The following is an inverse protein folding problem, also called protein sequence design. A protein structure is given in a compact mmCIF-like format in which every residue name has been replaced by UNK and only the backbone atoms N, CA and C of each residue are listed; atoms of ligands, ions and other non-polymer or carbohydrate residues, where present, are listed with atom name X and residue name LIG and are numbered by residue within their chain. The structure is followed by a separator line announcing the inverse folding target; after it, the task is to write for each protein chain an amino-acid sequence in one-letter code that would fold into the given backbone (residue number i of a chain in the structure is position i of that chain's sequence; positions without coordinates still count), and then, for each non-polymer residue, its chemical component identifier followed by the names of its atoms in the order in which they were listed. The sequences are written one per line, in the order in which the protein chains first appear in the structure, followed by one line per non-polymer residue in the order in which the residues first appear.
data_IF_031206790495
#
_entry.id   IF_031206790495
#
_cell.length_a   1.000
_cell.length_b   1.000
_cell.length_c   1.000
_cell.angle_alpha   90.00
_cell.angle_beta   90.00
_cell.angle_gamma   90.00
#
_symmetry.space_group_name_H-M   'P 1'
#
loop_
_entity.id
_entity.type
_entity.pdbx_description
1 polymer ?
#
# COMPACT_ATOMS: atom_id res chain seq x y z
N UNK A 1 -14.78 33.37 32.99
CA UNK A 1 -14.88 31.88 32.71
C UNK A 1 -13.87 31.53 31.63
N UNK A 2 -12.91 31.64 31.36
CA UNK A 2 -11.89 31.01 30.00
C UNK A 2 -12.52 29.41 29.67
N UNK A 3 -13.10 29.30 28.90
CA UNK A 3 -13.61 28.26 28.31
C UNK A 3 -12.05 28.04 27.77
N UNK A 4 -11.35 26.67 28.17
CA UNK A 4 -10.07 25.60 27.87
C UNK A 4 -10.64 24.90 26.67
N UNK A 5 -10.89 25.56 25.48
CA UNK A 5 -10.81 24.14 24.08
C UNK A 5 -9.81 23.74 23.94
N UNK A 6 -9.77 22.30 25.01
CA UNK A 6 -8.85 21.46 24.92
C UNK A 6 -9.03 20.99 23.43
N UNK A 7 -7.99 21.62 22.32
CA UNK A 7 -8.00 20.99 20.94
C UNK A 7 -7.05 19.71 21.00
N UNK A 8 -7.23 18.30 21.23
CA UNK A 8 -7.34 17.24 21.27
C UNK A 8 -6.73 16.91 20.01
N UNK A 9 -5.10 17.00 20.31
CA UNK A 9 -4.10 16.61 18.74
C UNK A 9 -4.17 15.47 19.33
N UNK A 10 -5.19 14.06 18.72
CA UNK A 10 -5.04 12.99 18.73
C UNK A 10 -4.75 13.05 17.33
N UNK A 11 -3.66 12.45 16.36
CA UNK A 11 -3.95 11.85 14.97
C UNK A 11 -2.26 11.20 14.98
N UNK A 12 -1.95 10.05 16.07
CA UNK A 12 -0.85 9.37 15.49
C UNK A 12 -2.34 8.03 15.01
N UNK A 13 -2.52 8.16 13.22
CA UNK A 13 -2.87 7.00 12.57
C UNK A 13 -3.89 7.87 11.51
N UNK A 14 -3.59 9.02 11.29
CA UNK A 14 -4.45 9.73 10.04
C UNK A 14 -4.25 8.19 8.65
N UNK A 15 -4.94 7.71 8.36
CA UNK A 15 -5.00 7.21 7.07
C UNK A 15 -4.91 7.65 6.16
N UNK A 16 -3.90 7.63 5.29
CA UNK A 16 -4.33 8.50 3.85
C UNK A 16 -5.43 7.53 3.39
N UNK A 17 -6.25 8.22 2.89
CA UNK A 17 -7.36 8.33 1.88
C UNK A 17 -6.75 7.83 0.19
N UNK A 18 -7.20 6.47 -0.12
CA UNK A 18 -6.19 6.01 -1.35
C UNK A 18 -7.47 6.17 -2.54
N UNK A 19 -8.95 6.00 -2.24
CA UNK A 19 -9.91 6.01 -2.86
C UNK A 19 -11.36 5.70 -2.57
N UNK A 20 -12.59 5.88 -2.90
CA UNK A 20 -13.69 5.66 -2.62
C UNK A 20 -14.48 5.46 -4.01
N UNK A 21 -15.46 4.91 -4.12
CA UNK A 21 -16.24 4.26 -4.69
C UNK A 21 -17.90 3.79 -4.79
N UNK A 22 -18.88 3.54 -4.77
CA UNK A 22 -19.89 3.27 -4.61
C UNK A 22 -19.63 1.52 -4.07
N UNK A 23 -18.61 1.10 -4.27
CA UNK A 23 -18.65 -0.06 -4.46
C UNK A 23 -17.39 -0.79 -3.12
N UNK A 24 -16.47 0.40 -3.06
CA UNK A 24 -15.08 -0.08 -2.38
C UNK A 24 -14.75 1.15 -1.93
N UNK A 25 -14.13 1.41 -0.68
CA UNK A 25 -13.30 2.51 0.21
C UNK A 25 -12.26 2.05 0.34
N UNK A 26 -11.14 2.94 0.56
CA UNK A 26 -9.73 2.04 0.43
C UNK A 26 -9.01 2.92 0.84
N UNK A 27 -8.16 2.99 2.12
CA UNK A 27 -7.22 3.67 2.99
C UNK A 27 -6.20 3.19 3.12
N UNK A 28 -5.14 3.68 3.63
CA UNK A 28 -3.91 3.23 4.02
C UNK A 28 -2.87 3.97 5.38
N UNK A 29 -2.70 3.08 6.33
CA UNK A 29 -1.82 4.13 6.89
C UNK A 29 -0.23 3.34 7.32
N UNK A 30 0.79 4.29 7.40
CA UNK A 30 2.21 3.08 7.71
C UNK A 30 1.90 2.60 9.43
N UNK A 31 2.28 1.21 9.37
CA UNK A 31 2.87 0.68 11.27
C UNK A 31 3.84 1.67 11.90
N UNK A 32 4.66 1.93 10.95
CA UNK A 32 6.00 2.73 11.88
C UNK A 32 5.36 4.28 11.94
N UNK A 33 5.96 5.08 13.08
CA UNK A 33 6.20 6.42 13.37
C UNK A 33 6.95 7.37 12.40
N UNK A 34 7.38 6.39 10.57
CA UNK A 34 8.12 7.65 10.29
C UNK A 34 7.60 8.02 8.71
N UNK A 35 7.69 9.27 8.88
CA UNK A 35 7.37 9.88 7.28
C UNK A 35 8.06 9.02 6.29
N UNK A 36 7.01 8.91 5.24
CA UNK A 36 7.51 8.25 3.81
C UNK A 36 6.77 8.94 2.79
N UNK A 37 7.64 9.17 1.40
CA UNK A 37 7.68 9.84 0.20
C UNK A 37 7.03 8.24 -0.22
N UNK A 38 5.66 7.94 -0.13
CA UNK A 38 4.99 6.61 -0.63
C UNK A 38 3.70 7.48 -1.29
N UNK A 39 3.48 7.55 -2.26
CA UNK A 39 1.81 7.52 -3.00
C UNK A 39 1.48 6.26 -3.56
N UNK A 40 0.77 5.75 -3.78
CA UNK A 40 -0.47 4.99 -4.59
C UNK A 40 -1.66 4.94 -4.65
N UNK A 41 -1.72 5.03 -6.28
CA UNK A 41 -3.10 5.33 -6.94
C UNK A 41 -3.65 4.02 -7.68
N UNK A 42 -4.87 4.08 -7.54
CA UNK A 42 -5.49 2.95 -8.02
C UNK A 42 -6.88 3.84 -9.04
N UNK A 43 -6.95 2.96 -10.09
CA UNK A 43 -7.79 3.43 -11.08
C UNK A 43 -8.24 3.04 -12.29
N UNK A 44 -9.45 1.93 -12.11
CA UNK A 44 -10.39 3.23 -11.41
C UNK A 44 -10.94 2.39 -9.64
N UNK A 45 -11.20 3.41 -9.10
CA UNK A 45 -11.52 2.93 -7.59
C UNK A 45 -12.99 2.02 -7.82
N UNK A 46 -12.80 0.70 -8.51
CA UNK A 46 -13.96 -0.06 -7.80
C UNK A 46 -13.69 -1.47 -8.30
N UNK A 47 -14.55 -2.54 -7.43
CA UNK A 47 -14.13 -4.72 -7.69
C UNK A 47 -15.26 -4.91 -9.02
N UNK A 48 -16.32 -4.16 -8.51
CA UNK A 48 -17.72 -4.84 -9.01
C UNK A 48 -17.33 -4.16 -10.81
N UNK A 49 -17.04 -3.27 -11.44
CA UNK A 49 -16.60 -3.20 -12.68
C UNK A 49 -15.31 -3.12 -12.92
N UNK A 50 -14.91 -3.35 -12.89
CA UNK A 50 -13.32 -4.02 -13.76
C UNK A 50 -13.06 -5.47 -13.52
N UNK A 51 -12.05 -5.67 -14.02
CA UNK A 51 -10.99 -6.84 -14.07
C UNK A 51 -9.71 -6.63 -13.95
N UNK A 52 -9.33 -5.35 -13.92
CA UNK A 52 -8.25 -4.99 -14.47
C UNK A 52 -8.01 -3.36 -13.83
N UNK A 53 -7.13 -3.21 -12.84
CA UNK A 53 -7.13 -1.69 -11.98
C UNK A 53 -5.25 -1.08 -12.44
N UNK A 54 -5.64 -0.48 -12.71
CA UNK A 54 -3.89 0.54 -13.05
C UNK A 54 -3.38 1.23 -11.84
N UNK A 55 -2.70 0.49 -11.46
CA UNK A 55 -1.81 1.24 -10.15
C UNK A 55 -0.49 2.09 -10.74
N UNK A 56 -0.58 3.18 -9.84
CA UNK A 56 0.91 3.85 -10.16
C UNK A 56 1.14 4.19 -8.17
N UNK A 57 2.42 3.35 -8.61
CA UNK A 57 2.86 3.94 -7.42
C UNK A 57 3.99 4.63 -7.55
N UNK A 58 4.66 5.93 -6.47
CA UNK A 58 5.56 6.50 -6.56
C UNK A 58 6.04 6.36 -4.91
N UNK A 59 7.36 6.29 -5.20
CA UNK A 59 8.16 5.71 -3.87
C UNK A 59 9.46 6.01 -4.06
N UNK A 60 9.92 6.74 -2.57
CA UNK A 60 11.15 7.02 -2.52
C UNK A 60 11.85 5.96 -1.13
N UNK A 61 12.57 4.90 -1.61
CA UNK A 61 13.25 3.76 -0.15
C UNK A 61 14.06 4.70 -0.03
N UNK A 62 13.89 4.20 1.52
CA UNK A 62 14.88 4.53 2.61
C UNK A 62 16.01 3.80 2.75
N UNK A 63 16.23 3.00 2.41
CA UNK A 63 17.22 2.40 2.21
C UNK A 63 17.87 1.45 0.61
N UNK A 64 18.95 1.30 0.12
CA UNK A 64 19.62 0.10 -0.81
C UNK A 64 18.61 -1.26 -0.84
N UNK A 65 17.67 -1.37 -2.22
CA UNK A 65 16.91 -2.28 -2.09
C UNK A 65 17.30 -3.87 -3.17
N UNK A 66 18.42 -4.20 -2.16
CA UNK A 66 19.27 -5.47 -2.95
C UNK A 66 18.68 -6.67 -2.51
N UNK A 67 17.74 -6.23 -1.09
CA UNK A 67 16.43 -8.04 -1.17
C UNK A 67 15.29 -6.99 -0.64
N UNK A 68 14.01 -7.30 -1.42
CA UNK A 68 12.76 -6.93 -0.78
C UNK A 68 11.86 -7.88 -0.96
N UNK A 69 11.17 -8.31 0.04
CA UNK A 69 10.17 -9.25 0.46
C UNK A 69 8.44 -8.77 0.77
N UNK A 70 7.65 -8.92 -0.05
CA UNK A 70 6.35 -8.46 0.28
C UNK A 70 5.79 -9.47 1.01
N UNK A 71 5.35 -9.00 2.22
CA UNK A 71 4.30 -10.31 3.04
C UNK A 71 3.21 -9.70 3.36
N UNK A 72 1.75 -10.50 2.56
CA UNK A 72 0.72 -10.05 2.63
C UNK A 72 -0.12 -10.29 3.80
N UNK A 73 -0.32 -9.67 4.83
CA UNK A 73 -1.53 -10.44 5.69
C UNK A 73 -2.94 -10.17 5.54
N UNK A 74 -4.00 -10.57 5.00
CA UNK A 74 -5.55 -10.24 4.94
C UNK A 74 -6.21 -10.83 6.61
N UNK A 75 -6.89 -9.64 6.72
CA UNK A 75 -7.68 -9.62 8.70
C UNK A 75 -9.33 -9.70 7.56
N UNK A 76 -10.24 -10.28 8.19
CA UNK A 76 -11.00 -10.24 8.43
C UNK A 76 -12.15 -10.40 9.71
N UNK A 77 -13.06 -9.81 9.97
CA UNK A 77 -13.57 -9.62 11.74
C UNK A 77 -12.54 -10.22 12.34
N UNK A 78 -11.69 -9.92 12.14
CA UNK A 78 -10.32 -10.07 13.22
C UNK A 78 -10.03 -11.64 13.10
N UNK A 79 -10.05 -12.10 12.04
CA UNK A 79 -9.07 -13.62 11.81
C UNK A 79 -8.21 -13.35 10.52
N UNK A 80 -7.42 -14.19 10.40
CA UNK A 80 -6.07 -13.94 9.34
C UNK A 80 -7.35 -14.76 8.58
N UNK A 81 -7.59 -14.04 7.73
CA UNK A 81 -7.91 -14.70 6.11
C UNK A 81 -7.21 -14.96 5.42
N UNK A 82 -6.01 -14.61 4.88
CA UNK A 82 -4.85 -14.99 4.09
C UNK A 82 -3.92 -14.39 4.65
N UNK A 83 -2.67 -15.05 4.07
CA UNK A 83 -0.97 -15.11 3.74
C UNK A 83 -0.28 -15.26 3.20
N UNK A 84 0.15 -14.68 2.49
CA UNK A 84 1.04 -14.68 1.05
C UNK A 84 2.58 -13.74 1.30
N UNK A 85 3.57 -14.29 1.07
CA UNK A 85 5.05 -14.11 1.17
C UNK A 85 5.53 -14.11 -0.05
N UNK A 86 6.06 -13.11 -0.62
CA UNK A 86 6.78 -13.20 -1.89
C UNK A 86 8.19 -12.42 -2.24
N UNK A 87 9.08 -12.98 -2.90
CA UNK A 87 10.38 -12.06 -2.87
C UNK A 87 10.60 -11.79 -4.18
N UNK A 88 10.62 -10.22 -3.85
CA UNK A 88 10.77 -9.41 -5.53
C UNK A 88 12.06 -9.37 -5.68
N UNK A 89 13.18 -9.48 -5.00
CA UNK A 89 14.82 -9.43 -5.33
C UNK A 89 15.44 -9.84 -4.02
N UNK A 90 16.63 -10.71 -4.42
CA UNK A 90 17.53 -12.16 -4.26
C UNK A 90 18.30 -11.59 -4.42
N UNK A 91 18.55 -10.31 -4.68
CA UNK A 91 20.40 -9.85 -5.02
C UNK A 91 20.36 -8.38 -5.95
N UNK A 92 21.52 -8.32 -6.77
CA UNK A 92 21.46 -7.14 -7.64
C UNK A 92 21.19 -7.51 -8.79
N UNK A 93 21.43 -8.56 -9.50
CA UNK A 93 20.53 -9.91 -10.70
C UNK A 93 19.36 -9.95 -10.33
N UNK A 94 18.31 -9.45 -10.49
CA UNK A 94 17.22 -9.96 -10.50
C UNK A 94 16.65 -9.26 -11.60
N UNK A 95 15.38 -10.22 -11.85
CA UNK A 95 14.69 -9.80 -12.83
C UNK A 95 14.16 -8.17 -13.03
N UNK A 96 13.97 -7.59 -11.75
CA UNK A 96 13.21 -6.06 -11.83
C UNK A 96 14.61 -5.18 -11.43
N UNK A 97 14.28 -4.28 -11.91
CA UNK A 97 15.36 -2.52 -12.06
C UNK A 97 15.06 -2.35 -10.40
N UNK A 98 13.95 -2.43 -9.75
CA UNK A 98 14.01 -1.92 -8.39
C UNK A 98 15.10 -2.72 -7.66
N UNK A 99 15.22 -3.75 -7.65
CA UNK A 99 16.35 -4.47 -7.03
C UNK A 99 17.88 -4.09 -7.20
N UNK A 100 18.37 -3.13 -7.98
CA UNK A 100 19.05 -2.29 -7.86
C UNK A 100 19.16 -0.94 -7.37
N UNK A 101 17.81 -0.34 -6.27
CA UNK A 101 17.78 0.96 -6.54
C UNK A 101 18.62 1.21 -5.43
N UNK A 102 19.29 2.37 -5.19
CA UNK A 102 19.99 2.91 -3.63
C UNK A 102 19.15 3.90 -3.24
N UNK A 103 19.12 4.06 -2.16
CA UNK A 103 18.27 4.73 -0.78
C UNK A 103 18.40 6.19 -1.87
N UNK A 104 17.19 6.75 -1.58
CA UNK A 104 16.77 8.35 -1.92
C UNK A 104 16.22 8.03 -3.24
N UNK A 105 16.72 7.20 -4.16
CA UNK A 105 16.40 7.63 -5.88
C UNK A 105 14.77 7.36 -5.75
N UNK A 106 13.75 7.73 -6.81
CA UNK A 106 12.70 8.00 -7.28
C UNK A 106 12.22 6.73 -8.15
N UNK A 107 11.30 6.14 -7.51
CA UNK A 107 10.39 5.27 -8.35
C UNK A 107 9.71 5.76 -8.83
N UNK A 108 9.05 5.81 -9.81
CA UNK A 108 7.47 5.86 -10.47
C UNK A 108 7.24 4.65 -11.33
N UNK A 109 6.63 3.90 -10.62
CA UNK A 109 5.76 2.88 -11.79
C UNK A 109 4.84 2.85 -12.15
N UNK A 110 4.13 2.18 -13.22
CA UNK A 110 2.92 1.47 -13.40
C UNK A 110 2.30 0.79 -13.50
N UNK A 111 1.64 -0.20 -13.08
CA UNK A 111 1.14 -1.52 -13.41
C UNK A 111 -0.38 -1.54 -13.37
N UNK A 112 -0.51 -2.97 -14.00
CA UNK A 112 -1.92 -3.39 -14.45
C UNK A 112 -1.94 -4.85 -13.52
N UNK A 113 -2.97 -4.09 -11.95
CA UNK A 113 -3.41 -5.39 -11.29
C UNK A 113 -4.22 -6.15 -12.31
N UNK A 114 -3.97 -7.25 -12.39
CA UNK A 114 -5.15 -8.34 -12.96
C UNK A 114 -5.79 -9.53 -11.48
N UNK A 115 -7.07 -8.63 -11.43
CA UNK A 115 -7.63 -9.72 -10.06
C UNK A 115 -8.38 -10.84 -10.49
N UNK A 116 -8.15 -12.10 -10.36
CA UNK A 116 -9.24 -12.85 -9.98
C UNK A 116 -10.19 -12.55 -9.52
N UNK A 117 -11.40 -12.43 -9.10
CA UNK A 117 -12.26 -12.67 -8.14
C UNK A 117 -12.44 -13.98 -7.39
N UNK A 118 -11.86 -13.72 -6.60
CA UNK A 118 -11.80 -15.21 -5.45
C UNK A 118 -13.47 -14.68 -4.52
N UNK A 119 -13.75 -15.58 -4.86
CA UNK A 119 -15.05 -15.20 -4.05
C UNK A 119 -14.99 -16.05 -2.64
N UNK A 120 -15.09 -15.25 -1.65
CA UNK A 120 -14.66 -14.68 0.09
C UNK A 120 -15.78 -15.86 0.09
N UNK A 121 -15.78 -17.25 -0.10
CA UNK A 121 -16.99 -17.91 0.85
C UNK A 121 -17.78 -17.40 1.94
N UNK A 122 -18.73 -17.20 2.50
CA UNK A 122 -19.69 -16.91 3.46
C UNK A 122 -19.36 -17.82 4.71
#
# INVERSE_FOLDING_TARGET
MFGLIFFTLFTSGVGEFLCTSSDLEMSYTFCDSTAHAFVFNLTPCSIMKTKVWKATLYWIPRSDITFLKIVFHVWRNGERAFNWKHLLCSGADDEYSLCEMLKGETLVEEFDIKGLRIQFLK
#
